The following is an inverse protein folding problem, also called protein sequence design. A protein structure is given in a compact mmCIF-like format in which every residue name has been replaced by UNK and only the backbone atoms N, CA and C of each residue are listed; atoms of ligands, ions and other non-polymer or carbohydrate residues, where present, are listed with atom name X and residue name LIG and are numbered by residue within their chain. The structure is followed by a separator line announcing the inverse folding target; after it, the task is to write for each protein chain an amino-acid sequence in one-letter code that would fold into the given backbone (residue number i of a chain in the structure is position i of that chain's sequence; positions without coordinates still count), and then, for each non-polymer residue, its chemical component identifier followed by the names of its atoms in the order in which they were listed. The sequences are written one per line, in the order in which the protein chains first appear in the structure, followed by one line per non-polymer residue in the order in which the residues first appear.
data_IF_625603622900
#
_entry.id   IF_625603622900
#
_cell.length_a   1.000
_cell.length_b   1.000
_cell.length_c   1.000
_cell.angle_alpha   90.00
_cell.angle_beta   90.00
_cell.angle_gamma   90.00
#
_symmetry.space_group_name_H-M   'P 1'
#
loop_
_entity.id
_entity.type
_entity.pdbx_description
1 polymer ?
#
# COMPACT_ATOMS: atom_id res chain seq x y z
N UNK A 1 16.16 2.04 -22.93
CA UNK A 1 14.61 2.19 -23.34
C UNK A 1 13.44 1.26 -22.31
N UNK A 2 14.33 0.81 -21.26
CA UNK A 2 13.69 0.33 -19.88
C UNK A 2 13.43 0.57 -18.91
N UNK A 3 13.36 2.26 -18.90
CA UNK A 3 13.42 2.87 -17.38
C UNK A 3 12.34 3.37 -17.15
N UNK A 4 11.29 3.38 -18.71
CA UNK A 4 9.78 3.94 -18.79
C UNK A 4 8.73 3.40 -17.94
N UNK A 5 8.80 2.08 -17.76
CA UNK A 5 8.02 1.01 -17.66
C UNK A 5 7.76 1.06 -15.97
N UNK A 6 9.29 1.05 -15.27
CA UNK A 6 9.17 0.67 -13.93
C UNK A 6 8.53 1.85 -13.26
N UNK A 7 9.17 2.95 -13.83
CA UNK A 7 8.25 4.52 -12.99
C UNK A 7 6.88 4.35 -13.43
N UNK A 8 6.11 3.93 -14.21
CA UNK A 8 4.76 4.01 -15.06
C UNK A 8 4.06 3.32 -13.82
N UNK A 9 4.52 1.69 -13.27
CA UNK A 9 3.91 1.13 -12.40
C UNK A 9 4.37 1.57 -11.25
N UNK A 10 4.98 2.21 -10.63
CA UNK A 10 5.37 3.14 -9.07
C UNK A 10 4.65 4.35 -9.12
N UNK A 11 4.26 5.16 -10.23
CA UNK A 11 2.90 6.02 -10.05
C UNK A 11 1.81 5.81 -10.03
N UNK A 12 1.33 4.64 -10.33
CA UNK A 12 -0.12 4.47 -10.75
C UNK A 12 -0.60 3.64 -9.21
N UNK A 13 0.70 3.22 -8.25
CA UNK A 13 0.02 2.59 -7.42
C UNK A 13 -0.15 3.35 -6.35
N UNK A 14 0.54 4.68 -6.09
CA UNK A 14 0.40 5.93 -4.91
C UNK A 14 -0.89 6.50 -4.91
N UNK A 15 -1.77 6.30 -6.39
CA UNK A 15 -2.74 7.14 -6.90
C UNK A 15 -3.90 6.24 -6.41
N UNK A 16 -4.45 5.56 -5.36
CA UNK A 16 -5.43 4.54 -5.24
C UNK A 16 -5.83 4.91 -3.87
N UNK A 17 -6.58 6.13 -3.92
CA UNK A 17 -7.48 6.45 -2.57
C UNK A 17 -8.55 5.25 -1.94
N UNK A 18 -8.12 4.61 -0.85
CA UNK A 18 -8.86 4.07 0.33
C UNK A 18 -10.14 4.64 0.20
N UNK A 19 -11.15 3.66 -0.30
CA UNK A 19 -12.86 4.13 -0.58
C UNK A 19 -12.96 5.15 1.11
N UNK A 20 -13.51 6.31 0.36
CA UNK A 20 -13.63 7.30 1.83
C UNK A 20 -15.09 7.30 2.19
N UNK A 21 -15.90 6.00 1.78
CA UNK A 21 -17.49 6.01 2.12
C UNK A 21 -17.30 5.13 3.81
N UNK A 22 -16.21 4.51 4.43
CA UNK A 22 -16.08 3.74 5.35
C UNK A 22 -14.84 4.19 6.50
N UNK A 23 -14.27 5.40 6.15
CA UNK A 23 -13.19 6.15 6.81
C UNK A 23 -14.40 7.13 7.92
N UNK A 24 -14.63 6.45 9.18
CA UNK A 24 -15.32 7.54 10.30
C UNK A 24 -13.78 8.16 10.81
N UNK A 25 -13.61 9.36 10.24
CA UNK A 25 -12.39 10.37 10.75
C UNK A 25 -13.05 11.37 11.36
N UNK A 26 -12.87 11.87 12.57
CA UNK A 26 -13.44 13.19 13.77
C UNK A 26 -13.37 14.08 13.10
N UNK A 27 -14.27 15.18 12.66
CA UNK A 27 -14.68 15.82 11.91
C UNK A 27 -13.19 17.04 12.76
N UNK A 28 -13.48 17.15 14.29
CA UNK A 28 -12.15 17.60 14.91
C UNK A 28 -11.41 17.86 14.34
N UNK A 29 -10.54 17.01 13.49
CA UNK A 29 -9.32 16.62 12.98
C UNK A 29 -9.58 17.56 11.34
N UNK A 30 -10.74 17.88 11.32
CA UNK A 30 -10.83 18.19 10.00
C UNK A 30 -11.22 20.14 10.06
N UNK A 31 -11.83 20.02 11.24
CA UNK A 31 -12.76 21.79 11.15
C UNK A 31 -12.44 22.43 12.72
N UNK A 32 -12.07 22.12 13.12
CA UNK A 32 -11.24 22.68 14.69
C UNK A 32 -12.16 23.21 15.25
N UNK A 33 -14.26 22.39 14.70
CA UNK A 33 -15.01 23.08 15.89
C UNK A 33 -15.21 22.21 17.02
N UNK A 34 -15.09 22.48 18.20
CA UNK A 34 -15.34 21.49 19.41
C UNK A 34 -16.76 21.73 19.93
N UNK A 35 -17.80 21.42 19.50
CA UNK A 35 -18.79 20.68 19.78
C UNK A 35 -18.69 19.36 20.15
N UNK A 36 -18.64 19.25 21.50
CA UNK A 36 -18.34 17.91 21.49
C UNK A 36 -20.00 17.23 21.75
N UNK A 37 -20.17 15.97 21.24
CA UNK A 37 -20.72 15.34 21.21
C UNK A 37 -22.51 14.97 22.23
N UNK A 38 -21.55 14.72 23.31
CA UNK A 38 -22.06 14.25 25.13
C UNK A 38 -21.51 15.45 25.51
N UNK A 39 -22.44 15.09 26.88
CA UNK A 39 -22.32 16.24 27.75
C UNK A 39 -21.36 15.16 29.20
N UNK A 40 -20.99 14.21 29.20
CA UNK A 40 -20.57 13.86 29.90
C UNK A 40 -18.91 12.92 29.68
N UNK A 41 -18.85 13.26 28.30
CA UNK A 41 -17.45 13.08 27.83
C UNK A 41 -16.51 13.89 27.52
N UNK A 42 -15.18 14.42 27.99
CA UNK A 42 -14.45 15.57 27.60
C UNK A 42 -13.28 15.09 26.88
N UNK A 43 -12.51 16.57 26.02
CA UNK A 43 -11.82 16.62 25.91
C UNK A 43 -9.98 15.67 26.42
N UNK A 44 -10.18 15.86 27.42
CA UNK A 44 -9.35 15.17 28.91
C UNK A 44 -9.69 13.44 28.68
N UNK A 45 -10.51 13.16 28.09
CA UNK A 45 -10.97 11.68 28.13
C UNK A 45 -9.78 10.75 26.67
N UNK A 46 -9.16 9.68 27.43
CA UNK A 46 -8.38 9.03 26.36
C UNK A 46 -9.08 8.45 25.02
N UNK A 47 -10.50 8.43 25.47
CA UNK A 47 -11.50 7.61 23.96
C UNK A 47 -12.36 8.74 23.45
N UNK A 48 -12.10 9.99 23.54
CA UNK A 48 -12.99 11.33 23.80
C UNK A 48 -12.93 11.18 21.79
N UNK A 49 -11.85 11.32 21.14
CA UNK A 49 -11.52 11.44 19.47
C UNK A 49 -12.09 10.21 19.07
N UNK A 50 -12.56 9.13 19.53
CA UNK A 50 -13.19 7.93 18.79
C UNK A 50 -14.47 7.79 19.55
N UNK A 51 -15.09 8.07 20.34
CA UNK A 51 -16.80 8.50 20.68
C UNK A 51 -17.24 9.58 19.64
N UNK A 52 -16.19 10.82 19.67
CA UNK A 52 -16.38 12.08 19.19
C UNK A 52 -17.33 11.54 17.51
N UNK A 53 -16.03 10.80 16.85
CA UNK A 53 -15.98 10.06 15.46
C UNK A 53 -17.32 9.03 15.12
N UNK A 54 -17.41 8.28 16.10
CA UNK A 54 -18.90 7.82 16.11
C UNK A 54 -20.23 8.43 16.16
N UNK A 55 -20.18 9.34 16.80
CA UNK A 55 -20.92 10.23 17.32
C UNK A 55 -21.37 10.81 16.32
N UNK A 56 -20.18 11.58 15.22
CA UNK A 56 -20.26 12.15 14.21
C UNK A 56 -20.71 11.91 12.98
N UNK A 57 -20.33 10.23 12.97
CA UNK A 57 -20.61 9.08 11.68
C UNK A 57 -21.72 9.00 11.69
N UNK A 58 -23.07 9.45 12.74
CA UNK A 58 -24.45 8.78 12.74
C UNK A 58 -24.48 7.72 13.35
N UNK A 59 -23.23 7.02 13.42
CA UNK A 59 -23.42 5.21 14.45
C UNK A 59 -23.80 5.11 15.78
N UNK A 60 -23.40 6.34 16.36
CA UNK A 60 -24.27 6.47 18.04
C UNK A 60 -24.96 7.64 17.98
N UNK A 61 -25.80 7.78 18.67
CA UNK A 61 -27.29 8.78 19.06
C UNK A 61 -26.64 9.70 19.87
N UNK A 62 -26.46 11.19 19.28
CA UNK A 62 -25.95 11.96 19.98
C UNK A 62 -26.39 13.82 19.72
N UNK A 63 -26.21 14.61 20.30
CA UNK A 63 -26.38 15.52 20.29
C UNK A 63 -26.49 16.63 18.37
N UNK A 64 -25.43 15.69 17.44
CA UNK A 64 -24.94 15.89 16.54
C UNK A 64 -25.92 15.51 15.61
N UNK A 65 -26.80 14.58 16.10
CA UNK A 65 -27.58 13.81 15.42
C UNK A 65 -28.72 14.71 15.22
N UNK A 66 -28.54 15.40 13.97
CA UNK A 66 -29.07 16.42 13.55
C UNK A 66 -30.71 16.08 12.99
N UNK A 67 -31.83 15.89 14.53
CA UNK A 67 -33.23 15.42 14.12
C UNK A 67 -33.81 17.31 14.31
N UNK A 68 -34.95 17.59 13.31
CA UNK A 68 -35.32 18.91 13.05
C UNK A 68 -36.85 18.38 14.68
N UNK A 69 -36.54 18.43 15.80
CA UNK A 69 -37.77 18.20 16.47
C UNK A 69 -37.82 19.82 17.18
N UNK A 70 -37.74 20.91 16.88
CA UNK A 70 -38.82 21.98 17.63
C UNK A 70 -39.46 21.18 18.36
N UNK A 71 -39.30 21.46 20.28
CA UNK A 71 -41.00 21.50 20.90
C UNK A 71 -40.73 19.75 21.68
N UNK A 72 -40.08 19.80 22.81
CA UNK A 72 -40.58 20.38 24.50
C UNK A 72 -39.23 20.68 25.21
N UNK A 73 -39.44 20.94 26.32
CA UNK A 73 -38.50 21.88 27.29
C UNK A 73 -37.91 20.78 28.56
N UNK A 74 -38.34 19.26 28.31
CA UNK A 74 -37.37 18.87 29.12
C UNK A 74 -35.52 18.80 28.33
N UNK A 75 -35.00 19.33 29.48
CA UNK A 75 -33.52 19.47 29.13
C UNK A 75 -33.12 18.03 29.71
N UNK A 76 -33.28 17.16 28.74
CA UNK A 76 -32.35 16.08 29.20
C UNK A 76 -30.88 15.82 28.31
N UNK A 77 -29.79 16.38 29.60
CA UNK A 77 -28.47 16.10 29.13
C UNK A 77 -28.25 14.41 28.06
N UNK A 78 -27.33 14.97 27.15
CA UNK A 78 -27.09 13.60 25.94
C UNK A 78 -25.73 12.97 26.79
N UNK A 79 -26.13 11.96 27.41
CA UNK A 79 -24.69 11.44 28.02
C UNK A 79 -24.39 9.74 27.32
N UNK A 80 -22.81 9.25 27.01
CA UNK A 80 -22.67 8.50 26.58
C UNK A 80 -22.46 7.18 27.33
N UNK A 81 -22.41 7.80 29.11
CA UNK A 81 -21.94 7.15 30.15
C UNK A 81 -20.55 6.12 29.84
N UNK A 82 -19.52 6.32 29.56
CA UNK A 82 -18.79 5.64 29.30
C UNK A 82 -18.30 4.44 29.91
N UNK A 83 -18.68 4.88 31.78
CA UNK A 83 -18.88 3.13 32.38
C UNK A 83 -19.37 2.21 32.44
N UNK A 84 -20.60 2.43 31.59
CA UNK A 84 -21.37 1.83 31.31
C UNK A 84 -21.61 0.25 29.82
N UNK A 85 -22.04 -0.73 30.77
CA UNK A 85 -22.01 -1.85 29.93
C UNK A 85 -22.76 -1.75 28.82
N UNK A 86 -22.16 -2.06 27.52
CA UNK A 86 -22.97 -1.72 26.40
C UNK A 86 -24.16 -2.92 26.38
N UNK A 87 -25.12 -2.71 25.92
CA UNK A 87 -25.93 -3.67 25.87
C UNK A 87 -26.18 -4.34 24.81
N UNK A 88 -26.73 -5.35 24.44
CA UNK A 88 -26.90 -6.10 22.94
C UNK A 88 -27.26 -5.74 22.22
N UNK A 89 -28.62 -4.66 22.26
CA UNK A 89 -28.79 -3.92 21.61
C UNK A 89 -27.84 -3.24 20.93
N UNK A 90 -27.76 -2.15 21.36
CA UNK A 90 -26.44 -0.99 21.02
C UNK A 90 -25.28 -1.82 20.70
N UNK A 91 -24.78 -2.92 20.96
CA UNK A 91 -23.70 -3.40 20.09
C UNK A 91 -24.14 -3.64 18.80
N UNK A 92 -25.26 -4.15 18.58
CA UNK A 92 -25.64 -4.98 17.40
C UNK A 92 -25.95 -3.56 16.43
N UNK A 93 -26.84 -2.76 17.04
CA UNK A 93 -27.25 -1.58 16.34
C UNK A 93 -26.26 -0.71 16.02
N UNK A 94 -25.08 -0.60 16.34
CA UNK A 94 -24.15 0.10 16.34
C UNK A 94 -23.24 -0.69 14.95
N UNK A 95 -22.74 -1.59 15.34
CA UNK A 95 -22.28 -2.36 14.43
C UNK A 95 -23.11 -2.65 12.90
N UNK A 96 -24.26 -2.54 12.91
CA UNK A 96 -25.04 -2.81 12.06
C UNK A 96 -24.83 -1.33 11.20
N UNK A 97 -25.19 -0.01 11.75
CA UNK A 97 -24.86 0.69 10.89
C UNK A 97 -23.83 0.99 10.18
N UNK A 98 -22.72 0.59 10.98
CA UNK A 98 -21.05 0.24 10.31
C UNK A 98 -20.74 -0.90 9.55
N UNK A 99 -21.99 -1.86 9.32
CA UNK A 99 -21.91 -3.10 8.45
C UNK A 99 -22.93 -2.69 7.50
N UNK A 100 -24.21 -2.32 7.06
CA UNK A 100 -24.77 -2.65 6.15
C UNK A 100 -25.18 -0.74 5.71
N UNK A 101 -25.28 -0.72 4.40
CA UNK A 101 -25.50 0.49 3.69
C UNK A 101 -26.90 1.36 4.24
N UNK A 102 -27.12 1.98 4.97
CA UNK A 102 -28.46 2.40 4.62
C UNK A 102 -29.31 2.95 3.46
N UNK A 103 -30.33 2.17 3.49
CA UNK A 103 -31.03 2.94 2.41
C UNK A 103 -33.04 2.90 2.97
N UNK A 104 -33.07 4.28 3.23
CA UNK A 104 -34.61 4.90 3.60
C UNK A 104 -35.56 4.26 2.75
N UNK A 105 -36.14 2.59 3.38
CA UNK A 105 -37.43 2.39 2.48
C UNK A 105 -36.84 0.59 3.63
N UNK A 106 -36.10 0.20 3.82
CA UNK A 106 -35.76 -0.84 4.80
C UNK A 106 -36.87 -1.32 6.34
N UNK A 107 -36.59 0.26 6.60
CA UNK A 107 -37.74 0.97 7.65
C UNK A 107 -39.29 0.03 7.64
N UNK A 108 -39.43 0.34 6.64
CA UNK A 108 -40.87 -0.01 6.27
C UNK A 108 -41.04 -1.38 5.76
N UNK A 109 -39.88 -1.98 4.98
CA UNK A 109 -39.90 -3.57 5.12
C UNK A 109 -39.91 -4.53 6.22
N UNK A 110 -39.59 -3.71 7.27
CA UNK A 110 -39.49 -4.64 8.64
C UNK A 110 -40.91 -4.39 8.94
N UNK A 111 -41.26 -3.35 9.11
CA UNK A 111 -43.21 -3.21 9.49
C UNK A 111 -44.01 -4.45 9.19
N UNK A 112 -43.36 -4.81 7.36
CA UNK A 112 -44.08 -5.68 7.11
C UNK A 112 -43.98 -7.33 7.39
N UNK A 113 -42.51 -7.61 7.41
CA UNK A 113 -42.12 -8.75 7.58
C UNK A 113 -42.10 -9.16 8.57
N UNK A 114 -42.98 -10.07 9.21
CA UNK A 114 -43.22 -10.83 10.74
C UNK A 114 -41.80 -11.08 10.92
N UNK A 115 -41.08 -10.81 12.29
CA UNK A 115 -40.03 -10.81 13.13
C UNK A 115 -40.36 -11.95 13.93
N UNK A 116 -39.00 -12.90 14.05
CA UNK A 116 -39.19 -13.83 14.75
C UNK A 116 -38.98 -14.15 16.12
N UNK A 117 -38.36 -13.06 16.65
CA UNK A 117 -37.99 -12.89 17.77
C UNK A 117 -39.41 -12.39 19.38
N UNK A 118 -39.12 -13.34 20.30
CA UNK A 118 -40.23 -13.16 21.56
C UNK A 118 -40.15 -11.76 21.74
N UNK A 119 -39.23 -10.87 22.43
CA UNK A 119 -38.97 -10.16 23.09
C UNK A 119 -38.89 -8.50 22.34
N UNK A 120 -39.19 -8.52 20.80
CA UNK A 120 -39.29 -7.27 20.20
C UNK A 120 -40.60 -6.53 20.24
N UNK A 121 -41.39 -7.00 20.60
CA UNK A 121 -42.71 -6.37 20.73
C UNK A 121 -42.67 -4.82 20.88
N UNK A 122 -41.83 -5.22 22.24
CA UNK A 122 -41.89 -3.89 23.04
C UNK A 122 -40.78 -2.71 22.18
N UNK A 123 -39.92 -3.06 21.59
CA UNK A 123 -38.66 -2.09 20.71
C UNK A 123 -39.21 -1.88 19.67
N UNK A 124 -39.39 -0.24 19.81
CA UNK A 124 -39.42 0.61 17.99
C UNK A 124 -38.87 0.61 17.49
N UNK A 125 -38.97 0.09 15.98
CA UNK A 125 -38.17 0.46 14.73
C UNK A 125 -37.14 2.11 15.15
N UNK A 126 -37.74 2.61 15.59
CA UNK A 126 -37.52 4.36 15.46
C UNK A 126 -36.27 4.40 16.61
N UNK A 127 -35.92 3.44 17.55
CA UNK A 127 -35.19 3.86 18.63
C UNK A 127 -33.73 2.91 18.27
N UNK A 128 -34.01 1.66 17.62
CA UNK A 128 -32.77 0.79 16.91
C UNK A 128 -32.83 0.53 15.76
N UNK A 129 -32.55 1.40 14.41
CA UNK A 129 -32.81 1.06 13.44
C UNK A 129 -31.68 -0.26 12.59
N UNK A 130 -30.83 0.14 13.41
CA UNK A 130 -29.47 -0.97 12.87
C UNK A 130 -29.57 -2.68 13.13
N UNK A 131 -30.69 -2.81 14.77
CA UNK A 131 -30.69 -3.69 15.00
C UNK A 131 -31.99 -4.80 14.13
N UNK A 132 -32.92 -3.95 14.17
CA UNK A 132 -33.73 -4.19 12.57
C UNK A 132 -33.13 -4.95 11.52
N UNK A 133 -32.45 -4.01 10.73
CA UNK A 133 -31.70 -3.95 9.47
C UNK A 133 -30.82 -5.45 9.53
N UNK A 134 -30.15 -5.59 10.45
CA UNK A 134 -28.97 -6.91 10.76
C UNK A 134 -30.38 -7.85 11.03
N UNK A 135 -31.37 -7.93 11.17
CA UNK A 135 -32.17 -8.74 11.42
C UNK A 135 -32.71 -9.39 10.04
N UNK A 136 -32.85 -8.92 8.72
CA UNK A 136 -33.02 -8.64 7.42
C UNK A 136 -32.21 -9.08 6.84
N UNK A 137 -30.91 -9.25 7.73
CA UNK A 137 -29.95 -9.42 6.86
C UNK A 137 -29.77 -11.40 6.57
N UNK A 138 -30.59 -11.91 7.90
CA UNK A 138 -30.80 -13.07 7.39
C UNK A 138 -29.71 -13.95 8.71
N UNK A 139 -29.38 -14.90 7.78
CA UNK A 139 -27.66 -15.89 8.20
C UNK A 139 -26.40 -15.09 7.76
N UNK A 140 -26.95 -13.74 7.11
CA UNK A 140 -25.54 -12.60 7.31
C UNK A 140 -25.89 -11.77 8.69
N UNK A 141 -27.10 -11.86 8.88
CA UNK A 141 -27.08 -11.05 10.81
C UNK A 141 -25.83 -11.48 11.90
N UNK A 142 -25.45 -10.15 11.60
CA UNK A 142 -24.20 -10.17 13.18
C UNK A 142 -25.19 -10.99 14.81
N UNK A 143 -26.36 -10.34 14.58
CA UNK A 143 -27.08 -10.54 16.22
C UNK A 143 -26.68 -12.27 15.93
N UNK A 144 -27.44 -12.95 15.00
CA UNK A 144 -27.11 -14.63 14.61
C UNK A 144 -26.18 -15.17 15.18
N UNK A 145 -25.11 -14.42 14.21
CA UNK A 145 -23.09 -14.95 14.75
C UNK A 145 -23.02 -14.63 15.71
N UNK A 146 -23.12 -13.47 16.47
CA UNK A 146 -22.55 -13.51 17.79
C UNK A 146 -23.20 -14.31 19.05
N UNK A 147 -24.87 -14.12 19.15
CA UNK A 147 -25.43 -14.63 19.78
C UNK A 147 -26.51 -16.04 19.41
N UNK A 148 -26.16 -16.69 18.36
CA UNK A 148 -26.63 -17.95 18.03
C UNK A 148 -28.16 -17.51 17.60
N UNK A 149 -28.73 -18.71 16.98
CA UNK A 149 -30.54 -18.63 16.26
C UNK A 149 -31.24 -18.93 17.35
N UNK A 150 -31.27 -17.58 18.16
CA UNK A 150 -32.04 -17.42 19.74
C UNK A 150 -33.26 -17.26 19.24
N UNK A 151 -34.61 -17.65 19.63
CA UNK A 151 -35.57 -16.59 19.40
C UNK A 151 -35.97 -15.64 20.53
N UNK A 152 -34.87 -15.49 21.55
CA UNK A 152 -34.85 -14.84 22.54
C UNK A 152 -33.70 -14.07 22.57
N UNK A 153 -33.93 -12.86 22.37
CA UNK A 153 -32.45 -11.94 21.69
C UNK A 153 -32.10 -11.42 23.47
N UNK A 154 -33.18 -11.23 24.17
CA UNK A 154 -32.65 -10.45 25.51
C UNK A 154 -31.94 -8.99 25.65
N UNK A 155 -32.81 -8.21 24.43
CA UNK A 155 -31.79 -6.82 24.08
C UNK A 155 -31.06 -5.75 25.15
N UNK A 156 -31.81 -5.80 26.59
CA UNK A 156 -31.24 -5.04 27.50
C UNK A 156 -30.30 -5.91 28.43
N UNK A 157 -29.82 -6.99 27.84
CA UNK A 157 -28.73 -8.23 28.59
C UNK A 157 -27.02 -6.90 28.06
N UNK A 158 -26.18 -7.31 28.96
CA UNK A 158 -25.03 -7.11 28.74
C UNK A 158 -24.33 -7.70 28.17
N UNK A 159 -23.02 -7.10 26.86
CA UNK A 159 -22.36 -7.94 26.37
C UNK A 159 -21.32 -8.06 26.90
N UNK A 160 -20.97 -9.10 26.57
CA UNK A 160 -19.46 -10.17 26.85
C UNK A 160 -18.18 -9.28 25.79
N UNK A 161 -16.93 -9.36 26.67
CA UNK A 161 -15.69 -8.48 25.78
C UNK A 161 -15.93 -9.67 24.76
N UNK A 162 -16.01 -11.20 24.54
CA UNK A 162 -15.57 -12.04 23.92
C UNK A 162 -16.87 -12.19 22.49
N UNK A 163 -18.02 -11.79 23.47
CA UNK A 163 -19.70 -11.42 22.35
C UNK A 163 -18.87 -9.72 21.35
N UNK A 164 -18.62 -8.88 21.94
CA UNK A 164 -18.11 -7.94 21.15
C UNK A 164 -17.05 -7.96 19.97
N UNK A 165 -15.48 -8.43 20.57
CA UNK A 165 -14.74 -9.25 19.91
C UNK A 165 -15.46 -10.02 18.48
N UNK A 166 -16.13 -11.11 18.54
CA UNK A 166 -16.97 -11.76 17.30
C UNK A 166 -17.49 -10.62 16.58
N UNK A 167 -18.93 -9.88 17.22
CA UNK A 167 -19.19 -8.84 16.57
C UNK A 167 -18.51 -8.05 15.46
N UNK A 168 -17.09 -7.42 16.07
CA UNK A 168 -16.41 -6.85 15.37
C UNK A 168 -15.45 -6.94 14.02
N UNK A 169 -14.83 -8.66 14.64
CA UNK A 169 -14.49 -9.47 13.62
C UNK A 169 -15.42 -9.71 12.93
N UNK A 170 -16.92 -10.12 12.71
CA UNK A 170 -17.99 -10.55 11.78
C UNK A 170 -18.35 -9.41 10.68
N UNK A 171 -17.97 -9.98 9.48
CA UNK A 171 -18.60 -8.77 8.89
C UNK A 171 -17.97 -8.41 8.16
N UNK A 172 -17.37 -6.97 7.30
CA UNK A 172 -17.16 -6.31 6.69
C UNK A 172 -15.29 -6.33 6.72
N UNK A 173 -14.70 -6.89 8.47
CA UNK A 173 -13.89 -6.57 9.13
C UNK A 173 -12.81 -8.02 8.11
N UNK A 174 -13.52 -8.85 7.68
CA UNK A 174 -12.75 -9.99 7.20
C UNK A 174 -12.73 -10.05 5.91
N UNK A 175 -12.99 -9.40 5.04
CA UNK A 175 -13.45 -9.08 3.80
C UNK A 175 -11.44 -8.31 3.89
N UNK A 176 -11.70 -7.10 4.42
CA UNK A 176 -10.39 -6.44 4.70
C UNK A 176 -9.37 -6.82 5.17
N UNK A 177 -9.62 -8.08 6.08
CA UNK A 177 -8.36 -8.71 6.46
C UNK A 177 -7.55 -9.38 5.59
N UNK A 178 -8.89 -10.40 4.35
CA UNK A 178 -8.33 -10.87 3.54
C UNK A 178 -7.85 -10.70 2.53
N UNK A 179 -8.20 -9.58 1.99
CA UNK A 179 -7.52 -8.11 0.95
C UNK A 179 -6.25 -8.05 1.51
N UNK A 180 -6.07 -7.47 3.03
CA UNK A 180 -4.79 -7.57 3.45
C UNK A 180 -3.67 -8.25 3.89
N UNK A 181 -4.31 -10.02 3.55
CA UNK A 181 -3.55 -11.05 3.58
C UNK A 181 -3.39 -11.07 2.28
N UNK A 182 -4.08 -11.26 0.81
CA UNK A 182 -3.23 -10.81 -0.28
C UNK A 182 -2.92 -9.94 -0.47
N UNK A 183 -2.98 -8.55 -0.11
CA UNK A 183 -1.83 -7.76 -0.56
C UNK A 183 -0.60 -7.94 0.31
N UNK A 184 -0.10 -8.31 1.40
CA UNK A 184 1.14 -9.15 2.06
C UNK A 184 1.92 -9.77 1.10
N UNK A 185 1.00 -10.73 0.65
CA UNK A 185 1.50 -11.91 -0.38
C UNK A 185 1.91 -11.65 -1.45
N UNK A 186 1.18 -10.64 -1.89
CA UNK A 186 2.31 -10.09 -3.27
C UNK A 186 2.98 -9.20 -2.99
N UNK A 187 3.28 -8.75 -2.34
CA UNK A 187 4.20 -7.69 -1.39
C UNK A 187 5.66 -8.87 -1.68
N UNK A 188 5.33 -10.09 -0.32
CA UNK A 188 6.36 -11.02 -0.51
C UNK A 188 7.08 -11.08 -1.70
N UNK A 189 6.36 -11.56 -2.65
CA UNK A 189 6.30 -12.32 -4.55
C UNK A 189 7.20 -11.00 -4.68
N UNK A 190 6.87 -9.76 -4.56
CA UNK A 190 7.49 -8.68 -5.49
C UNK A 190 8.65 -8.33 -4.67
N UNK A 191 9.46 -8.41 -3.14
CA UNK A 191 9.90 -8.47 -2.71
C UNK A 191 11.48 -9.27 -2.89
N UNK A 192 10.38 -10.86 -3.43
CA UNK A 192 11.62 -11.97 -4.09
C UNK A 192 11.94 -11.77 -4.86
N UNK A 193 11.38 -11.25 -5.74
CA UNK A 193 11.39 -11.05 -7.31
C UNK A 193 12.52 -9.57 -7.33
N UNK A 194 12.52 -8.89 -6.58
CA UNK A 194 13.52 -7.56 -6.46
C UNK A 194 15.16 -8.02 -5.80
N UNK A 195 15.13 -9.15 -4.83
CA UNK A 195 16.02 -9.32 -4.40
C UNK A 195 16.86 -10.70 -5.44
N UNK A 196 16.13 -10.98 -5.85
CA UNK A 196 16.43 -11.99 -7.16
C UNK A 196 16.94 -11.03 -8.73
N UNK A 197 16.33 -9.80 -8.92
CA UNK A 197 16.76 -9.10 -9.68
C UNK A 197 18.00 -8.37 -9.51
N UNK A 198 18.62 -7.77 -8.47
CA UNK A 198 19.86 -7.48 -7.46
C UNK A 198 21.09 -8.60 -7.67
N UNK A 199 20.36 -9.72 -7.46
CA UNK A 199 21.58 -11.12 -7.35
C UNK A 199 22.16 -10.98 -8.86
N UNK A 200 21.15 -11.03 -9.85
CA UNK A 200 21.44 -10.99 -11.53
C UNK A 200 22.35 -10.25 -12.23
N UNK A 201 21.61 -8.67 -11.30
CA UNK A 201 22.51 -7.80 -12.19
C UNK A 201 23.72 -7.28 -11.48
N UNK A 202 24.29 -7.96 -10.01
CA UNK A 202 25.07 -8.30 -9.42
C UNK A 202 26.56 -9.21 -9.92
N UNK A 203 25.99 -10.62 -10.46
CA UNK A 203 26.80 -11.57 -11.76
C UNK A 203 27.21 -10.84 -12.42
N UNK A 204 26.34 -9.87 -13.68
CA UNK A 204 26.47 -9.40 -14.57
C UNK A 204 27.57 -8.66 -14.29
N UNK A 205 27.15 -7.06 -13.41
CA UNK A 205 28.79 -6.92 -13.15
C UNK A 205 30.19 -7.35 -13.01
N UNK A 206 30.05 -8.15 -11.83
CA UNK A 206 31.25 -9.45 -11.90
C UNK A 206 31.94 -9.50 -13.48
N UNK A 207 30.69 -9.57 -14.29
CA UNK A 207 30.88 -10.64 -15.40
C UNK A 207 31.70 -9.42 -16.33
N UNK A 208 30.95 -8.10 -16.38
CA UNK A 208 31.46 -7.08 -16.86
C UNK A 208 33.08 -6.39 -16.57
N UNK A 209 33.17 -6.73 -15.72
CA UNK A 209 34.71 -6.28 -15.14
C UNK A 209 36.11 -7.23 -15.34
N UNK A 210 35.76 -8.47 -15.24
CA UNK A 210 36.13 -9.03 -15.56
C UNK A 210 36.43 -9.37 -17.28
N UNK A 211 35.35 -8.93 -18.11
CA UNK A 211 35.47 -8.69 -19.51
C UNK A 211 36.63 -7.46 -19.49
N UNK A 212 36.27 -6.59 -19.26
CA UNK A 212 36.89 -5.50 -19.23
C UNK A 212 38.60 -5.40 -18.64
N UNK A 213 38.85 -5.98 -17.79
CA UNK A 213 40.58 -6.68 -17.38
C UNK A 213 41.25 -7.48 -18.56
N UNK A 214 40.09 -8.43 -18.96
CA UNK A 214 40.70 -8.91 -20.36
C UNK A 214 40.84 -8.03 -21.57
N UNK A 215 40.01 -6.85 -21.83
CA UNK A 215 40.35 -6.22 -23.16
C UNK A 215 41.53 -5.39 -22.74
N UNK A 216 41.68 -4.54 -21.21
CA UNK A 216 43.05 -4.19 -20.90
C UNK A 216 44.07 -4.92 -21.05
N UNK A 217 44.42 -6.10 -20.84
CA UNK A 217 45.47 -6.84 -21.06
C UNK A 217 46.00 -7.28 -22.61
N UNK A 218 45.00 -7.44 -23.21
CA UNK A 218 44.91 -7.49 -24.64
C UNK A 218 45.26 -5.82 -25.42
N UNK A 219 45.03 -5.03 -24.58
CA UNK A 219 45.82 -3.97 -25.14
C UNK A 219 46.65 -3.47 -24.82
N UNK A 220 47.52 -4.12 -23.99
CA UNK A 220 48.81 -3.52 -23.41
C UNK A 220 49.75 -4.42 -23.88
N UNK A 221 49.28 -6.02 -24.42
CA UNK A 221 49.99 -6.38 -25.27
C UNK A 221 50.13 -5.76 -27.11
N UNK A 222 49.38 -5.54 -27.54
CA UNK A 222 49.05 -4.98 -28.94
C UNK A 222 49.95 -3.54 -28.91
N UNK A 223 49.94 -2.60 -27.36
CA UNK A 223 50.66 -2.17 -27.68
C UNK A 223 52.27 -2.05 -27.66
N UNK A 224 52.62 -2.99 -26.98
CA UNK A 224 54.01 -3.40 -27.00
C UNK A 224 54.43 -3.83 -28.41
N UNK A 225 53.44 -5.07 -28.60
CA UNK A 225 53.71 -5.42 -30.47
C UNK A 225 53.75 -4.38 -31.44
N UNK A 226 53.18 -3.04 -31.36
CA UNK A 226 53.18 -1.45 -32.69
C UNK A 226 54.72 -1.17 -32.04
N UNK A 227 55.09 -0.81 -30.57
CA UNK A 227 56.41 -0.32 -30.66
C UNK A 227 57.66 -1.25 -31.14
N UNK A 228 57.19 -2.79 -30.92
CA UNK A 228 58.45 -3.51 -31.56
C UNK A 228 58.54 -3.30 -33.12
N UNK A 229 57.47 -3.17 -33.58
CA UNK A 229 57.39 -2.57 -35.11
C UNK A 229 57.68 -1.46 -35.41
N UNK A 230 57.26 -0.68 -34.83
CA UNK A 230 57.72 0.72 -35.09
C UNK A 230 59.69 0.78 -34.63
N UNK A 231 60.21 -0.06 -33.87
CA UNK A 231 62.00 -0.01 -33.52
C UNK A 231 62.18 -0.87 -34.67
N UNK A 232 61.69 -2.13 -35.22
CA UNK A 232 62.29 -3.04 -36.74
C UNK A 232 61.82 -2.14 -37.96
N UNK A 233 61.41 -1.38 -38.02
CA UNK A 233 60.87 -0.47 -39.39
C UNK A 233 62.09 0.36 -39.14
N UNK A 234 62.42 1.12 -38.15
CA UNK A 234 63.52 2.12 -38.08
C UNK A 234 64.67 1.43 -38.47
N UNK A 235 65.41 0.33 -37.89
CA UNK A 235 66.08 -0.87 -38.25
C UNK A 235 66.56 -0.70 -39.54
N UNK A 236 64.92 -1.03 -40.26
CA UNK A 236 65.38 -1.44 -41.47
C UNK A 236 65.81 -0.41 -42.41
N UNK A 237 65.00 1.12 -42.24
CA UNK A 237 65.08 1.98 -42.88
C UNK A 237 66.87 2.73 -42.71
N UNK A 238 67.03 2.35 -41.69
CA UNK A 238 68.38 2.65 -41.33
C UNK A 238 69.29 1.53 -42.29
N UNK A 239 69.12 0.64 -42.13
CA UNK A 239 70.35 -0.68 -42.54
C UNK A 239 70.46 -0.33 -44.11
N UNK A 240 68.87 0.32 -44.20
CA UNK A 240 68.55 0.79 -46.26
C UNK A 240 69.48 2.08 -46.58
N UNK A 241 69.52 2.94 -45.74
CA UNK A 241 70.59 4.26 -46.23
C UNK A 241 71.76 3.17 -45.76
N UNK A 242 71.93 2.87 -45.35
CA UNK A 242 73.40 2.24 -44.93
C UNK A 242 73.68 1.56 -46.36
N UNK A 243 72.77 0.60 -46.79
CA UNK A 243 73.16 0.07 -47.86
C UNK A 243 73.14 0.86 -48.93
N UNK A 244 72.88 2.09 -49.32
CA UNK A 244 72.58 3.00 -50.71
C UNK A 244 73.79 3.59 -50.57
N UNK A 245 74.09 4.24 -49.39
CA UNK A 245 75.84 4.96 -49.35
C UNK A 245 76.39 3.67 -49.72
N UNK A 246 76.78 2.39 -49.11
CA UNK A 246 77.83 1.48 -49.66
C UNK A 246 77.46 1.59 -51.37
N UNK A 247 76.35 1.42 -52.02
CA UNK A 247 76.23 1.23 -53.39
C UNK A 247 76.71 2.25 -54.04
N UNK A 248 76.45 3.77 -53.28
CA UNK A 248 76.82 4.52 -54.34
C UNK A 248 78.76 5.35 -54.40
N UNK A 249 79.16 4.61 -53.04
CA UNK A 249 80.92 4.24 -53.32
C UNK A 249 81.37 2.81 -53.98
N UNK A 250 80.58 2.55 -54.67
CA UNK A 250 80.98 1.36 -55.28
C UNK A 250 80.72 2.38 -56.64
N UNK A 251 79.73 2.83 -57.15
CA UNK A 251 79.73 3.10 -58.38
C UNK A 251 80.49 4.51 -58.85
N UNK A 252 80.73 5.37 -57.70
CA UNK A 252 81.77 6.17 -57.35
C UNK A 252 83.02 5.53 -57.99
N UNK A 253 83.30 4.37 -57.25
CA UNK A 253 85.04 3.58 -57.45
C UNK A 253 84.76 3.10 -58.98
N UNK A 254 83.37 2.49 -59.71
CA UNK A 254 83.62 1.93 -60.86
C UNK A 254 83.82 3.11 -61.88
N UNK A 255 83.15 4.24 -61.75
CA UNK A 255 83.01 5.47 -62.52
C UNK A 255 85.00 5.61 -62.98
N UNK A 256 85.83 5.11 -61.26
CA UNK A 256 87.13 6.05 -61.62
C UNK A 256 87.88 5.02 -62.33
N UNK A 257 87.71 3.72 -62.02
CA UNK A 257 88.18 2.26 -62.69
C UNK A 257 87.95 2.77 -64.16
N UNK A 258 86.73 3.24 -64.85
CA UNK A 258 86.12 3.13 -65.98
C UNK A 258 87.43 4.33 -67.00
N UNK A 259 87.58 5.12 -65.90
CA UNK A 259 88.57 6.63 -66.78
C UNK A 259 90.40 5.81 -67.24
N UNK A 260 90.87 4.94 -66.54
CA UNK A 260 91.94 4.48 -66.63
C UNK A 260 92.29 3.52 -67.64
N UNK A 261 91.10 3.10 -68.44
CA UNK A 261 91.47 2.08 -69.31
C UNK A 261 91.41 2.95 -70.96
N UNK A 262 91.25 4.42 -70.70
CA UNK A 262 91.17 5.42 -71.87
C UNK A 262 92.44 6.43 -71.93
N UNK A 263 93.46 5.67 -71.14
CA UNK A 263 95.15 6.25 -71.45
C UNK A 263 95.98 5.17 -71.85
#
# INVERSE_FOLDING_TARGET
MKESTTLSYLSKNNQRPWNPKHKIVPSIALSGSETAAFDDVGADDQDFESIQALAEAGIIPSKLSNRNTASDGSKGGTNFFPDRFISREELINWKALAEYDFEPGVIEQISRKKVDFMDLKDISPDSSPGLFIDMLAGEKSILRKVFGQSKRSQPNKPSSNAQAAVALTSGRMRFLNEKLDEERARGSEVEELYFLAVEELEQEKIVQEKCAARILDAKSILEAEIEAIKILKSWVEDEARKNQARAKVLEEVGRRWKWNDEA
#
